data_IF_492058548495
#
_entry.id   IF_492058548495
#
_cell.length_a   1.000
_cell.length_b   1.000
_cell.length_c   1.000
_cell.angle_alpha   90.00
_cell.angle_beta   90.00
_cell.angle_gamma   90.00
#
_symmetry.space_group_name_H-M   'P 1'
#
loop_
_entity.id
_entity.type
_entity.pdbx_description
1 polymer ?
#
# COMPACT_ATOMS: atom_id res chain seq x y z
N UNK A 1 -17.25 -73.95 -73.98
CA UNK A 1 -16.41 -72.57 -73.60
C UNK A 1 -17.60 -71.70 -73.85
N UNK A 2 -17.80 -70.65 -73.00
CA UNK A 2 -17.20 -69.74 -72.00
C UNK A 2 -18.37 -69.43 -70.86
N UNK A 3 -18.02 -69.36 -69.51
CA UNK A 3 -18.38 -68.69 -68.44
C UNK A 3 -19.15 -67.34 -68.65
N UNK A 4 -20.35 -66.65 -68.44
CA UNK A 4 -20.17 -64.73 -67.54
C UNK A 4 -19.87 -64.82 -66.57
N UNK A 5 -19.19 -63.49 -66.70
CA UNK A 5 -18.93 -62.88 -65.17
C UNK A 5 -19.07 -61.48 -65.58
N UNK A 6 -20.53 -60.81 -64.98
CA UNK A 6 -20.41 -59.57 -65.21
C UNK A 6 -20.00 -58.89 -63.36
N UNK A 7 -18.66 -58.29 -63.36
CA UNK A 7 -18.38 -57.66 -62.23
C UNK A 7 -19.70 -56.49 -61.64
N UNK A 8 -20.05 -56.72 -60.57
CA UNK A 8 -20.90 -55.03 -59.95
C UNK A 8 -19.91 -54.69 -58.78
N UNK A 9 -19.51 -53.17 -59.68
CA UNK A 9 -19.01 -52.38 -58.63
C UNK A 9 -19.53 -51.75 -58.10
N UNK A 10 -19.54 -52.58 -56.70
CA UNK A 10 -20.59 -51.96 -55.24
C UNK A 10 -19.65 -50.80 -54.63
N UNK A 11 -19.74 -49.49 -54.68
CA UNK A 11 -19.35 -48.41 -54.35
C UNK A 11 -20.04 -47.84 -52.89
N UNK A 12 -19.34 -48.83 -51.94
CA UNK A 12 -19.76 -48.14 -50.60
C UNK A 12 -19.26 -46.39 -50.25
N UNK A 13 -20.23 -45.99 -50.37
CA UNK A 13 -19.80 -44.12 -49.89
C UNK A 13 -19.57 -44.31 -48.32
N UNK A 14 -18.22 -44.22 -48.28
CA UNK A 14 -18.17 -43.65 -46.99
C UNK A 14 -17.54 -42.53 -46.45
N UNK A 15 -19.06 -42.76 -45.78
CA UNK A 15 -19.28 -41.45 -44.96
C UNK A 15 -18.06 -41.15 -44.07
N UNK A 16 -17.12 -40.50 -44.02
CA UNK A 16 -15.81 -39.88 -43.07
C UNK A 16 -16.20 -38.51 -43.10
N UNK A 17 -17.09 -37.82 -42.74
CA UNK A 17 -17.12 -36.67 -42.73
C UNK A 17 -16.25 -36.17 -41.81
N UNK A 18 -15.12 -35.39 -42.04
CA UNK A 18 -13.68 -34.94 -41.08
C UNK A 18 -14.67 -33.79 -39.93
N UNK A 19 -15.11 -34.83 -39.23
CA UNK A 19 -15.60 -33.79 -37.64
C UNK A 19 -15.29 -32.52 -37.19
N UNK A 20 -13.68 -32.68 -37.50
CA UNK A 20 -12.73 -31.69 -37.08
C UNK A 20 -12.90 -30.33 -38.73
N UNK A 21 -12.97 -30.51 -39.25
CA UNK A 21 -13.76 -30.21 -40.48
C UNK A 21 -14.62 -29.39 -40.24
N UNK A 22 -15.83 -29.77 -39.80
CA UNK A 22 -17.16 -29.40 -39.67
C UNK A 22 -17.00 -28.34 -38.45
N UNK A 23 -16.69 -28.76 -37.78
CA UNK A 23 -16.49 -28.07 -36.49
C UNK A 23 -15.44 -27.05 -36.84
N UNK A 24 -14.75 -26.20 -37.35
CA UNK A 24 -13.57 -25.75 -37.90
C UNK A 24 -14.60 -24.63 -38.46
N UNK A 25 -15.48 -24.92 -39.34
CA UNK A 25 -16.16 -24.54 -40.53
C UNK A 25 -17.95 -23.97 -39.50
N UNK A 26 -18.17 -24.55 -38.21
CA UNK A 26 -19.35 -23.83 -37.67
C UNK A 26 -18.79 -22.96 -36.38
N UNK A 27 -17.63 -23.26 -36.19
CA UNK A 27 -16.97 -22.18 -35.21
C UNK A 27 -16.63 -20.83 -36.08
N UNK A 28 -15.87 -21.15 -37.44
CA UNK A 28 -15.66 -19.80 -38.00
C UNK A 28 -17.40 -19.06 -38.67
N UNK A 29 -18.64 -19.69 -38.65
CA UNK A 29 -19.78 -19.33 -38.72
C UNK A 29 -20.54 -18.75 -37.69
N UNK A 30 -20.14 -18.84 -36.51
CA UNK A 30 -20.57 -18.37 -35.40
C UNK A 30 -19.58 -17.55 -34.81
N UNK A 31 -18.16 -17.26 -35.09
CA UNK A 31 -17.47 -16.09 -35.16
C UNK A 31 -17.78 -14.86 -36.06
N UNK A 32 -18.08 -15.40 -37.60
CA UNK A 32 -18.59 -14.38 -37.98
C UNK A 32 -20.70 -14.09 -37.86
N UNK A 33 -21.48 -14.83 -37.00
CA UNK A 33 -22.14 -14.45 -36.62
C UNK A 33 -22.01 -13.07 -35.70
N UNK A 34 -21.17 -13.76 -34.58
CA UNK A 34 -21.15 -12.68 -33.32
C UNK A 34 -20.17 -11.23 -33.73
N UNK A 35 -19.95 -11.02 -34.98
CA UNK A 35 -19.39 -9.77 -35.67
C UNK A 35 -20.69 -9.15 -36.33
N UNK A 36 -20.91 -10.13 -36.67
CA UNK A 36 -22.44 -9.55 -37.71
C UNK A 36 -23.35 -8.49 -36.16
N UNK A 37 -23.71 -9.07 -35.38
CA UNK A 37 -24.26 -9.37 -34.40
C UNK A 37 -23.77 -7.90 -33.40
N UNK A 38 -22.37 -7.77 -33.31
CA UNK A 38 -21.08 -6.75 -32.51
C UNK A 38 -21.55 -5.45 -33.66
N UNK A 39 -21.85 -5.58 -34.99
CA UNK A 39 -22.02 -4.54 -36.12
C UNK A 39 -23.14 -3.97 -36.03
N UNK A 40 -24.16 -4.89 -35.15
CA UNK A 40 -26.09 -4.54 -34.98
C UNK A 40 -26.24 -4.06 -34.27
N UNK A 41 -25.50 -4.37 -32.79
CA UNK A 41 -25.45 -3.71 -31.75
C UNK A 41 -24.95 -2.14 -31.48
N UNK A 42 -24.77 -1.41 -32.24
CA UNK A 42 -24.18 0.00 -32.81
C UNK A 42 -25.32 0.60 -32.50
N UNK A 43 -25.67 1.32 -31.27
CA UNK A 43 -26.03 2.37 -31.00
C UNK A 43 -26.50 2.06 -29.34
N UNK A 44 -27.67 1.48 -29.26
CA UNK A 44 -28.38 1.72 -27.60
C UNK A 44 -27.93 1.16 -26.45
N UNK A 45 -26.68 0.05 -27.12
CA UNK A 45 -26.34 -0.63 -25.60
C UNK A 45 -25.15 0.03 -25.37
N UNK A 46 -24.29 0.41 -25.86
CA UNK A 46 -22.86 1.02 -26.20
C UNK A 46 -23.60 2.32 -25.28
N UNK A 47 -24.62 2.92 -25.92
CA UNK A 47 -24.50 4.45 -25.34
C UNK A 47 -24.66 4.54 -23.99
N UNK A 48 -25.62 3.42 -23.69
CA UNK A 48 -25.55 3.45 -22.10
C UNK A 48 -24.49 2.89 -20.80
N UNK A 49 -24.06 2.20 -21.40
CA UNK A 49 -22.62 1.72 -21.11
C UNK A 49 -21.31 3.08 -20.59
N UNK A 50 -21.57 3.52 -22.03
CA UNK A 50 -20.67 4.59 -21.92
C UNK A 50 -21.48 6.23 -21.20
N UNK A 51 -22.55 5.96 -20.70
CA UNK A 51 -23.24 7.71 -20.51
C UNK A 51 -23.02 6.81 -19.05
N UNK A 52 -23.32 5.64 -18.58
CA UNK A 52 -22.70 5.36 -17.07
C UNK A 52 -21.15 5.11 -16.43
N UNK A 53 -20.85 4.91 -17.71
CA UNK A 53 -19.30 5.37 -17.14
C UNK A 53 -19.00 6.28 -17.23
N UNK A 54 -19.34 7.20 -17.88
CA UNK A 54 -18.66 8.85 -18.29
C UNK A 54 -19.52 9.39 -16.90
N UNK A 55 -20.59 9.26 -16.42
CA UNK A 55 -21.01 9.75 -15.28
C UNK A 55 -20.59 9.61 -13.90
N UNK A 56 -20.18 8.30 -13.57
CA UNK A 56 -18.94 7.80 -12.80
C UNK A 56 -17.57 8.13 -12.82
N UNK A 57 -17.73 8.15 -14.01
CA UNK A 57 -15.68 8.85 -14.28
C UNK A 57 -16.10 10.32 -14.02
N UNK A 58 -16.91 11.29 -14.80
CA UNK A 58 -16.77 12.48 -14.21
C UNK A 58 -17.63 12.81 -12.92
N UNK A 59 -17.82 12.08 -12.26
CA UNK A 59 -18.52 12.32 -10.76
C UNK A 59 -17.04 11.77 -9.95
N UNK A 60 -16.20 11.00 -10.30
CA UNK A 60 -15.06 10.69 -9.94
C UNK A 60 -13.90 11.84 -9.82
N UNK A 61 -14.01 12.30 -11.04
CA UNK A 61 -13.01 13.46 -10.90
C UNK A 61 -13.79 14.53 -11.01
N UNK A 62 -14.60 14.97 -10.66
CA UNK A 62 -15.04 16.12 -9.83
C UNK A 62 -15.17 16.15 -8.40
N UNK A 63 -14.97 14.70 -7.40
CA UNK A 63 -14.85 14.26 -6.33
C UNK A 63 -13.80 14.78 -6.02
N UNK A 64 -12.56 14.26 -7.23
CA UNK A 64 -11.25 14.45 -6.70
C UNK A 64 -10.43 15.90 -6.91
N UNK A 65 -11.23 16.62 -7.73
CA UNK A 65 -10.45 17.85 -7.90
C UNK A 65 -10.70 18.81 -6.51
N UNK A 66 -12.48 18.69 -6.08
CA UNK A 66 -12.63 18.80 -5.04
C UNK A 66 -12.35 18.15 -4.14
N UNK A 67 -11.64 16.99 -3.81
CA UNK A 67 -11.15 16.81 -2.51
C UNK A 67 -9.80 17.36 -2.70
N UNK A 68 -9.47 17.69 -3.70
CA UNK A 68 -8.07 18.39 -3.87
C UNK A 68 -8.12 19.62 -3.65
N UNK A 69 -9.08 20.73 -3.82
CA UNK A 69 -9.43 22.12 -3.53
C UNK A 69 -10.26 22.30 -2.14
N UNK A 70 -10.86 21.64 -1.54
CA UNK A 70 -11.08 21.38 -0.40
C UNK A 70 -9.95 20.33 0.61
N UNK A 71 -8.40 19.77 0.35
CA UNK A 71 -7.58 19.95 1.00
C UNK A 71 -6.75 20.99 0.87
N UNK A 72 -6.54 21.70 -0.21
CA UNK A 72 -6.02 23.26 -0.06
C UNK A 72 -6.79 23.90 0.41
N UNK A 73 -7.94 24.05 0.70
CA UNK A 73 -9.07 24.84 1.31
C UNK A 73 -8.88 25.30 2.81
N UNK A 74 -8.86 23.51 3.51
CA UNK A 74 -8.54 22.89 4.55
C UNK A 74 -7.22 23.24 5.43
N UNK A 75 -5.92 22.78 4.38
CA UNK A 75 -4.70 23.05 4.71
C UNK A 75 -4.54 24.49 4.95
N UNK A 76 -5.10 25.36 4.28
CA UNK A 76 -5.03 27.07 4.25
C UNK A 76 -5.87 27.78 5.29
N UNK A 77 -7.18 27.00 5.39
CA UNK A 77 -7.80 27.69 6.91
C UNK A 77 -7.11 27.26 8.10
N UNK A 78 -6.74 26.00 8.09
CA UNK A 78 -5.97 25.24 9.24
C UNK A 78 -4.58 26.38 9.44
N UNK A 79 -3.74 26.52 8.72
CA UNK A 79 -2.59 27.43 8.50
C UNK A 79 -3.12 28.95 8.64
N UNK A 80 -4.28 29.71 8.67
CA UNK A 80 -4.46 30.64 8.94
C UNK A 80 -5.30 30.41 10.65
N UNK A 81 -5.45 29.40 10.81
CA UNK A 81 -5.43 29.58 12.36
C UNK A 81 -4.49 30.14 13.25
N UNK A 82 -4.57 31.13 14.03
CA UNK A 82 -3.56 32.01 14.58
C UNK A 82 -3.30 30.50 15.80
N UNK A 83 -3.11 29.47 15.84
CA UNK A 83 -2.63 28.76 16.99
C UNK A 83 -2.28 27.48 16.68
N UNK A 84 -1.69 27.60 15.26
CA UNK A 84 -1.34 26.50 14.37
C UNK A 84 0.41 26.79 14.21
N UNK A 85 1.17 27.35 15.35
CA UNK A 85 2.27 27.06 15.23
C UNK A 85 2.95 25.52 14.89
N UNK A 86 4.08 25.21 14.03
CA UNK A 86 4.28 24.07 14.10
C UNK A 86 4.01 23.16 14.96
N UNK A 87 2.87 22.00 14.58
CA UNK A 87 3.27 21.10 16.06
C UNK A 87 3.79 20.26 15.79
N UNK A 88 4.98 20.14 17.06
CA UNK A 88 5.99 19.34 17.03
C UNK A 88 5.10 18.25 17.41
N UNK A 89 5.03 16.87 16.77
CA UNK A 89 4.18 15.84 17.26
C UNK A 89 6.04 15.35 18.07
N UNK A 90 5.04 14.59 19.10
CA UNK A 90 6.34 14.08 20.19
C UNK A 90 6.21 12.55 19.99
N UNK A 91 6.64 11.17 19.75
CA UNK A 91 6.57 9.98 19.50
C UNK A 91 5.65 9.38 20.41
N UNK A 92 5.68 9.74 22.05
CA UNK A 92 5.31 9.36 22.87
C UNK A 92 5.59 10.20 23.90
N UNK A 93 3.96 10.58 25.04
CA UNK A 93 4.65 11.58 26.24
C UNK A 93 5.05 10.84 27.22
N UNK A 94 6.33 11.15 27.87
CA UNK A 94 7.05 10.51 29.42
C UNK A 94 8.40 10.96 29.25
N UNK A 95 9.16 10.07 29.99
CA UNK A 95 10.43 10.68 30.46
C UNK A 95 11.52 9.61 29.66
N UNK A 96 12.64 10.86 29.39
CA UNK A 96 13.78 10.63 28.69
C UNK A 96 14.73 9.44 29.84
N UNK A 97 14.92 8.32 28.89
CA UNK A 97 15.57 7.02 30.17
C UNK A 97 16.56 7.02 29.41
N UNK A 98 16.97 6.46 28.53
CA UNK A 98 18.51 6.69 27.82
C UNK A 98 18.78 7.66 26.87
N UNK A 99 19.91 8.34 27.02
CA UNK A 99 20.29 9.32 25.85
C UNK A 99 21.07 8.57 25.09
N UNK A 100 20.78 9.98 23.73
CA UNK A 100 21.84 9.39 22.42
C UNK A 100 23.01 9.68 23.50
N UNK A 101 24.02 8.57 22.65
CA UNK A 101 25.70 9.07 22.32
C UNK A 101 26.25 8.05 23.70
N UNK A 102 27.29 7.76 24.04
CA UNK A 102 27.89 6.80 25.19
C UNK A 102 27.12 7.06 26.58
N UNK A 103 26.78 5.94 26.84
CA UNK A 103 26.19 5.20 27.74
C UNK A 103 26.58 4.34 28.96
N UNK A 104 26.61 4.09 29.88
CA UNK A 104 27.35 3.69 31.49
C UNK A 104 25.96 2.83 32.12
N UNK A 105 26.45 1.75 31.78
CA UNK A 105 25.82 0.78 32.73
C UNK A 105 26.83 0.49 34.30
N UNK A 106 26.52 -0.68 35.43
CA UNK A 106 27.56 -1.00 36.08
C UNK A 106 28.66 -1.69 35.48
N UNK A 107 27.91 -2.87 34.30
CA UNK A 107 28.43 -3.63 33.96
C UNK A 107 29.03 -3.35 32.45
N UNK A 108 28.98 -2.00 31.76
CA UNK A 108 29.67 -1.75 30.51
C UNK A 108 29.57 -0.68 30.10
N UNK A 109 29.97 -0.26 29.12
CA UNK A 109 30.09 1.20 28.62
C UNK A 109 29.34 0.99 27.03
N UNK A 110 28.31 1.44 26.23
CA UNK A 110 27.99 1.12 24.96
C UNK A 110 27.52 2.86 24.25
N UNK A 111 27.24 2.81 23.03
CA UNK A 111 26.63 4.16 22.30
C UNK A 111 25.35 3.61 21.98
N UNK A 112 24.74 4.77 22.53
CA UNK A 112 23.31 4.35 21.93
C UNK A 112 22.70 5.42 20.52
N UNK A 113 22.27 4.98 19.47
CA UNK A 113 22.41 5.36 18.34
C UNK A 113 20.79 6.28 18.37
N UNK A 114 20.13 5.83 19.28
CA UNK A 114 18.79 6.43 19.43
C UNK A 114 18.55 7.13 21.15
N UNK A 115 17.22 7.18 21.19
CA UNK A 115 17.36 7.53 22.61
C UNK A 115 16.07 6.65 22.54
N UNK A 116 15.58 5.96 24.20
CA UNK A 116 14.93 5.63 25.04
C UNK A 116 13.81 6.06 25.78
N UNK A 117 12.88 6.58 25.93
CA UNK A 117 11.60 7.10 25.90
C UNK A 117 10.79 5.83 27.11
N UNK A 118 10.94 6.14 28.60
CA UNK A 118 9.39 5.90 29.78
C UNK A 118 8.55 6.45 29.08
N UNK A 119 7.46 6.10 28.12
CA UNK A 119 6.06 6.37 27.83
C UNK A 119 5.69 6.35 28.95
N UNK A 120 4.61 7.62 28.97
CA UNK A 120 3.40 7.10 29.61
C UNK A 120 1.59 6.75 29.39
N UNK A 121 2.14 6.42 28.20
CA UNK A 121 0.57 5.73 27.33
C UNK A 121 1.30 4.71 26.31
N UNK A 122 1.00 3.91 25.90
CA UNK A 122 1.37 2.65 25.01
C UNK A 122 1.35 3.57 23.36
N UNK A 123 0.30 4.53 23.44
CA UNK A 123 0.25 4.80 21.55
C UNK A 123 1.54 5.73 21.24
N UNK A 124 2.25 5.12 20.54
CA UNK A 124 3.62 5.54 19.60
C UNK A 124 2.83 6.17 18.00
N UNK A 125 3.33 7.43 18.32
CA UNK A 125 3.15 8.62 16.80
C UNK A 125 4.24 8.99 16.07
N UNK A 126 3.73 8.75 14.90
CA UNK A 126 5.03 9.31 14.27
C UNK A 126 5.77 10.49 14.09
N UNK A 127 6.48 11.03 13.84
CA UNK A 127 7.27 12.51 14.32
C UNK A 127 7.52 13.13 13.27
N UNK A 128 7.51 12.60 11.89
CA UNK A 128 7.50 13.03 10.61
C UNK A 128 6.54 12.26 9.29
N UNK A 129 6.44 13.21 8.44
CA UNK A 129 6.03 12.63 7.41
C UNK A 129 6.97 11.91 6.57
N UNK A 130 6.76 10.47 5.88
CA UNK A 130 7.29 9.97 5.17
C UNK A 130 6.64 7.75 4.80
N UNK A 131 7.33 7.42 4.29
CA UNK A 131 6.51 5.98 4.09
C UNK A 131 7.11 4.85 5.06
N UNK A 132 6.17 4.37 5.20
CA UNK A 132 6.78 2.61 5.45
C UNK A 132 7.53 1.62 5.19
N UNK A 133 8.67 1.75 5.37
CA UNK A 133 10.03 1.14 3.98
C UNK A 133 10.40 -0.16 4.60
N UNK A 134 10.39 -0.76 6.16
CA UNK A 134 10.65 -1.67 6.89
C UNK A 134 9.43 -1.65 8.28
N UNK A 135 9.03 -2.78 8.15
CA UNK A 135 8.58 -3.87 9.71
C UNK A 135 8.76 -5.20 10.60
N UNK A 136 9.26 -5.33 11.60
CA UNK A 136 9.26 -6.43 12.41
C UNK A 136 9.72 -7.13 13.65
N UNK A 137 10.34 -7.76 13.54
CA UNK A 137 11.30 -8.08 15.19
C UNK A 137 12.49 -8.80 14.71
N UNK A 138 13.75 -8.40 15.73
CA UNK A 138 14.64 -8.92 15.93
C UNK A 138 15.26 -8.69 17.82
N UNK A 139 16.40 -9.11 17.87
CA UNK A 139 16.84 -9.43 19.76
C UNK A 139 17.12 -7.74 19.98
N UNK A 140 17.57 -7.33 18.51
CA UNK A 140 17.60 -5.91 19.38
C UNK A 140 16.78 -5.03 19.53
N UNK A 141 15.76 -4.92 18.76
CA UNK A 141 14.32 -4.43 18.85
C UNK A 141 13.26 -4.69 19.42
N UNK A 142 13.04 -5.98 19.49
CA UNK A 142 11.75 -6.77 20.20
C UNK A 142 10.58 -6.44 19.31
N UNK A 143 10.64 -5.43 18.09
CA UNK A 143 9.84 -4.79 17.13
C UNK A 143 9.80 -3.78 16.80
N UNK A 144 10.15 -3.81 15.15
CA UNK A 144 10.38 -2.07 14.84
C UNK A 144 9.52 -1.50 13.55
N UNK A 145 9.21 -0.52 13.72
CA UNK A 145 8.75 0.08 12.48
C UNK A 145 9.72 1.20 11.92
N UNK A 146 10.36 1.07 10.56
CA UNK A 146 11.54 1.79 9.65
C UNK A 146 9.89 2.74 8.73
N UNK A 147 10.53 4.29 9.30
CA UNK A 147 9.51 5.25 8.16
C UNK A 147 10.97 5.83 7.71
N UNK A 148 10.96 6.32 6.21
CA UNK A 148 11.63 6.62 5.48
C UNK A 148 11.10 7.88 4.71
N UNK A 149 11.52 9.35 4.60
CA UNK A 149 11.75 10.12 3.71
C UNK A 149 12.43 10.50 2.54
N UNK A 150 12.62 11.84 2.41
CA UNK A 150 13.69 11.94 1.46
C UNK A 150 15.21 12.65 1.94
N UNK A 151 14.83 12.93 3.62
CA UNK A 151 16.03 13.27 4.28
C UNK A 151 16.59 12.71 5.44
N UNK A 152 15.52 11.44 5.92
CA UNK A 152 15.57 11.03 6.93
C UNK A 152 15.03 9.78 7.09
N UNK A 153 15.90 8.74 7.85
CA UNK A 153 15.46 7.54 8.38
C UNK A 153 14.68 6.86 9.57
N UNK A 154 14.06 6.81 9.98
CA UNK A 154 13.23 6.98 11.48
C UNK A 154 13.24 5.40 11.83
N UNK A 155 13.69 4.71 12.45
CA UNK A 155 13.50 3.45 13.25
C UNK A 155 12.83 3.42 14.84
N UNK A 156 11.37 3.12 14.90
CA UNK A 156 10.68 2.75 16.26
C UNK A 156 11.04 1.40 16.37
N UNK A 157 11.58 1.78 18.04
CA UNK A 157 11.74 0.13 18.53
C UNK A 157 10.88 -0.12 19.76
N UNK A 158 11.27 -1.40 19.88
CA UNK A 158 9.94 -1.99 21.46
C UNK A 158 8.69 -2.07 20.85
N UNK A 159 8.06 -1.55 20.06
CA UNK A 159 6.84 -1.93 19.16
C UNK A 159 6.11 -3.20 19.75
N UNK A 160 5.15 -3.11 20.58
CA UNK A 160 4.44 -4.17 20.45
C UNK A 160 3.33 -4.95 19.55
N UNK A 161 2.62 -3.70 19.19
CA UNK A 161 1.45 -3.66 18.16
C UNK A 161 1.69 -3.12 16.49
N UNK A 162 1.49 -3.59 15.76
CA UNK A 162 2.23 -2.21 14.93
C UNK A 162 0.54 -2.09 14.19
N UNK A 163 0.20 -1.00 14.03
CA UNK A 163 -0.93 -0.23 13.18
C UNK A 163 -1.00 0.41 11.70
N UNK A 164 0.13 0.18 11.30
CA UNK A 164 1.05 0.33 9.57
C UNK A 164 1.13 -1.12 9.10
N UNK A 165 1.26 -0.95 7.99
CA UNK A 165 2.29 -1.91 7.08
C UNK A 165 2.69 -1.13 6.00
N UNK A 166 4.19 -2.22 5.80
CA UNK A 166 4.66 -1.98 4.44
C UNK A 166 4.35 -1.16 3.44
N UNK A 167 4.47 -0.06 2.86
CA UNK A 167 4.40 0.74 1.84
C UNK A 167 3.47 1.82 1.87
N UNK A 168 2.40 1.71 3.61
CA UNK A 168 1.76 2.70 3.76
C UNK A 168 2.44 4.29 3.69
N UNK A 169 1.80 4.99 3.17
CA UNK A 169 2.41 6.71 3.76
C UNK A 169 1.79 6.99 4.93
N UNK A 170 2.71 7.98 5.64
CA UNK A 170 2.70 8.29 6.74
C UNK A 170 2.31 9.69 7.38
N UNK A 171 1.35 10.23 7.77
CA UNK A 171 1.78 11.81 8.38
C UNK A 171 1.96 12.00 9.71
N UNK A 172 3.00 13.24 9.96
CA UNK A 172 3.51 13.45 11.28
C UNK A 172 2.67 13.41 12.00
N UNK A 173 1.84 13.13 13.25
CA UNK A 173 1.28 12.69 14.36
C UNK A 173 0.18 11.12 14.15
N UNK A 174 0.66 10.45 13.43
CA UNK A 174 -0.36 9.08 12.85
C UNK A 174 0.39 8.15 13.86
N UNK A 175 -1.11 7.46 14.10
CA UNK A 175 -1.02 6.55 15.23
C UNK A 175 -0.33 5.13 14.72
N UNK A 176 1.36 4.92 14.78
CA UNK A 176 1.65 4.05 14.06
C UNK A 176 2.11 2.26 14.85
N UNK A 177 1.51 2.29 15.96
CA UNK A 177 1.68 1.63 16.86
C UNK A 177 1.33 1.57 18.51
N UNK A 178 1.85 0.69 19.26
CA UNK A 178 1.29 0.61 20.59
C UNK A 178 2.57 -0.32 21.20
N UNK A 179 3.22 0.08 22.54
CA UNK A 179 4.05 -0.28 23.51
C UNK A 179 3.19 -1.45 24.34
N UNK A 180 3.78 -2.11 24.60
CA UNK A 180 3.36 -3.39 26.23
C UNK A 180 3.04 -2.54 26.81
N UNK A 181 2.49 -2.92 27.45
CA UNK A 181 1.94 -2.48 29.10
C UNK A 181 2.68 -2.58 30.38
N UNK A 182 3.74 -3.67 30.29
CA UNK A 182 4.67 -4.36 31.17
C UNK A 182 6.19 -3.69 30.64
N UNK A 183 6.36 -3.03 29.79
CA UNK A 183 7.38 -2.42 29.13
C UNK A 183 6.85 -1.36 28.50
N UNK A 184 6.63 -0.15 28.63
CA UNK A 184 5.88 0.87 28.24
C UNK A 184 8.03 1.79 27.74
N UNK A 185 8.77 1.13 26.95
CA UNK A 185 10.10 1.92 26.74
C UNK A 185 9.88 1.94 25.20
N UNK A 186 9.72 3.37 24.48
CA UNK A 186 10.07 3.29 22.68
C UNK A 186 11.44 3.84 22.69
N UNK A 187 11.93 2.92 21.92
CA UNK A 187 13.20 3.41 21.52
C UNK A 187 13.03 3.67 20.28
N UNK A 188 13.68 4.76 19.53
CA UNK A 188 13.74 5.58 18.49
C UNK A 188 15.05 6.86 18.21
N UNK A 189 15.29 5.97 16.56
CA UNK A 189 16.77 6.26 16.00
C UNK A 189 16.00 7.52 14.99
N UNK A 190 17.07 8.23 14.51
CA UNK A 190 17.21 9.17 13.54
C UNK A 190 18.35 9.04 12.57
N UNK A 191 18.30 8.81 11.05
CA UNK A 191 19.57 8.04 10.28
C UNK A 191 19.48 9.37 9.21
N UNK A 192 20.71 10.44 9.35
CA UNK A 192 20.82 11.12 8.07
C UNK A 192 21.90 10.89 7.16
N UNK A 193 21.99 10.85 5.78
CA UNK A 193 22.98 10.76 5.46
C UNK A 193 24.38 9.64 5.78
N UNK A 194 23.39 8.30 6.87
CA UNK A 194 23.98 7.33 7.16
C UNK A 194 24.83 7.58 8.30
N UNK A 195 24.67 8.60 9.27
CA UNK A 195 24.84 9.01 10.15
C UNK A 195 23.18 8.68 11.51
N UNK A 196 23.56 8.53 12.42
CA UNK A 196 22.53 8.60 13.60
C UNK A 196 22.84 9.81 13.76
N UNK A 197 21.81 10.53 14.03
CA UNK A 197 21.33 12.01 14.83
C UNK A 197 20.60 11.68 16.08
N UNK A 198 20.71 13.30 17.05
CA UNK A 198 20.17 12.79 18.35
C UNK A 198 18.87 13.50 17.91
N UNK A 199 17.44 12.49 18.44
CA UNK A 199 16.19 12.63 17.97
C UNK A 199 15.33 13.82 19.27
N UNK A 200 16.31 13.65 20.18
CA UNK A 200 15.68 15.04 21.17
C UNK A 200 15.52 16.68 20.74
N UNK A 201 16.12 16.41 19.85
CA UNK A 201 16.49 17.67 18.91
C UNK A 201 15.31 18.00 17.87
N UNK A 202 14.44 16.95 17.39
CA UNK A 202 12.73 16.96 16.66
C UNK A 202 11.53 17.08 17.55
N UNK A 203 11.34 17.29 18.39
CA UNK A 203 9.87 16.60 19.15
C UNK A 203 11.04 17.46 21.18
N UNK A 204 9.49 18.09 21.75
CA UNK A 204 9.73 18.08 22.90
C UNK A 204 9.04 16.69 23.82
N UNK A 205 9.63 16.47 24.77
CA UNK A 205 8.92 15.29 25.87
C UNK A 205 7.85 15.55 26.55
N UNK A 206 7.65 16.81 27.12
CA UNK A 206 6.40 17.24 27.88
C UNK A 206 5.33 17.99 27.00
N UNK A 207 4.02 17.79 27.47
CA UNK A 207 2.94 18.88 27.04
C UNK A 207 3.05 20.86 27.65
#
# INVERSE_FOLDING_TARGET
>A
MNKIVKKRLNIKRKETFNKKLALQVIFSIVLVGAVIVMKNINSDLSEKFMEAADEKMNASIELLEIRDTIAEGFSTAVRKLPFVGEKKSTPVIGTLYRKYGLNKTDDSTYYNHGIDIKADSKSVQAITDGKVVSLGSNEKLNGYIVIQNEDQTLIYGQIYETFVKEGDDISKGDLIGALNEENMILHIEVWEDGASINPASLFDLTE
#
